data_IF_634821745001
#
_entry.id   IF_634821745001
#
_cell.length_a   1.000
_cell.length_b   1.000
_cell.length_c   1.000
_cell.angle_alpha   90.00
_cell.angle_beta   90.00
_cell.angle_gamma   90.00
#
_symmetry.space_group_name_H-M   'P 1'
#
loop_
_entity.id
_entity.type
_entity.pdbx_description
1 polymer ?
#
# COMPACT_ATOMS: atom_id res chain seq x y z
N UNK A 1 -14.54 35.96 21.46
CA UNK A 1 -12.84 35.26 20.63
C UNK A 1 -12.37 34.20 21.56
N UNK A 2 -12.35 34.54 23.22
CA UNK A 2 -11.48 33.46 23.96
C UNK A 2 -12.30 32.00 23.52
N UNK A 3 -13.02 31.38 22.85
CA UNK A 3 -13.40 29.96 22.46
C UNK A 3 -12.76 29.86 21.34
N UNK A 4 -12.16 30.65 20.43
CA UNK A 4 -11.82 30.33 19.18
C UNK A 4 -10.59 30.00 19.38
N UNK A 5 -9.99 30.71 20.39
CA UNK A 5 -8.56 30.70 20.62
C UNK A 5 -8.43 29.43 22.00
N UNK A 6 -9.34 29.15 22.39
CA UNK A 6 -9.92 27.60 23.18
C UNK A 6 -9.17 26.23 22.47
N UNK A 7 -10.08 26.39 21.34
CA UNK A 7 -9.96 25.38 20.23
C UNK A 7 -8.88 25.49 19.33
N UNK A 8 -7.97 26.59 18.88
CA UNK A 8 -6.96 26.32 18.39
C UNK A 8 -5.87 25.95 19.26
N UNK A 9 -5.77 26.32 20.59
CA UNK A 9 -4.59 26.33 21.21
C UNK A 9 -4.79 24.38 21.87
N UNK A 10 -6.54 24.53 22.16
CA UNK A 10 -6.54 22.66 22.22
C UNK A 10 -6.10 21.82 20.86
N UNK A 11 -6.23 22.43 19.44
CA UNK A 11 -6.10 21.70 18.36
C UNK A 11 -4.41 21.39 18.54
N UNK A 12 -3.41 22.12 18.70
CA UNK A 12 -2.44 21.88 18.49
C UNK A 12 -1.80 21.19 19.74
N UNK A 13 -2.25 21.40 21.37
CA UNK A 13 -1.76 20.33 22.00
C UNK A 13 -1.80 19.06 21.89
N UNK A 14 -3.61 18.56 21.51
CA UNK A 14 -3.78 17.11 20.77
C UNK A 14 -3.15 16.61 19.94
N UNK A 15 -2.86 17.02 18.94
CA UNK A 15 -1.89 16.82 17.95
C UNK A 15 -0.23 16.30 18.45
N UNK A 16 -0.06 17.17 19.23
CA UNK A 16 1.45 17.16 19.60
C UNK A 16 1.75 15.88 20.50
N UNK A 17 0.45 15.39 21.42
CA UNK A 17 -0.08 14.86 22.29
C UNK A 17 -0.35 13.45 21.52
N UNK A 18 -0.86 13.30 20.94
CA UNK A 18 -1.27 12.29 19.72
C UNK A 18 0.02 11.75 19.08
N UNK A 19 0.96 12.78 18.29
CA UNK A 19 2.09 12.63 17.72
C UNK A 19 3.12 11.60 19.13
N UNK A 20 3.04 12.19 19.75
CA UNK A 20 4.11 11.46 20.96
C UNK A 20 3.28 10.44 21.10
N UNK A 21 2.20 9.93 21.87
CA UNK A 21 1.84 8.54 20.96
C UNK A 21 1.96 7.96 20.67
N UNK A 22 1.99 8.07 19.07
CA UNK A 22 2.13 7.58 18.16
C UNK A 22 3.68 7.10 18.06
N UNK A 23 4.60 8.09 18.51
CA UNK A 23 5.93 7.46 18.59
C UNK A 23 6.16 6.64 19.09
N UNK A 24 5.70 6.92 20.56
CA UNK A 24 6.50 6.03 21.82
C UNK A 24 5.51 4.46 21.62
N UNK A 25 4.07 4.42 20.87
CA UNK A 25 3.97 3.34 20.60
C UNK A 25 4.52 2.39 19.15
N UNK A 26 5.03 3.14 18.83
CA UNK A 26 6.37 2.69 17.78
C UNK A 26 7.25 2.04 17.70
N UNK A 27 7.78 2.70 19.35
CA UNK A 27 8.89 2.25 19.89
C UNK A 27 8.58 1.20 20.67
N UNK A 28 7.68 1.11 21.25
CA UNK A 28 7.15 0.32 22.53
C UNK A 28 6.56 -1.23 21.21
N UNK A 29 5.74 -1.08 19.90
CA UNK A 29 5.92 -2.59 19.03
C UNK A 29 7.36 -2.77 18.79
N UNK A 30 8.07 -1.96 18.34
CA UNK A 30 9.45 -2.57 18.01
C UNK A 30 9.99 -2.98 18.58
N UNK A 31 10.41 -2.59 19.86
CA UNK A 31 10.86 -3.65 21.47
C UNK A 31 10.59 -4.79 21.70
N UNK A 32 9.04 -5.67 21.15
CA UNK A 32 8.56 -6.12 21.90
C UNK A 32 8.43 -7.26 20.22
N UNK A 33 8.65 -6.42 18.93
CA UNK A 33 8.59 -7.22 17.59
C UNK A 33 9.75 -7.59 17.46
N UNK A 34 10.88 -8.38 17.55
CA UNK A 34 12.18 -8.32 17.33
C UNK A 34 12.43 -8.70 15.57
N UNK A 35 12.73 -7.52 14.81
CA UNK A 35 13.09 -6.99 13.68
C UNK A 35 11.30 -7.65 12.44
N UNK A 36 10.31 -6.89 13.09
CA UNK A 36 9.38 -7.28 12.36
C UNK A 36 9.18 -5.80 11.53
N UNK A 37 8.35 -5.88 10.39
CA UNK A 37 8.70 -4.32 9.84
C UNK A 37 7.42 -4.04 10.19
N UNK A 38 7.36 -2.27 10.88
CA UNK A 38 6.58 -1.52 11.62
C UNK A 38 5.68 -0.63 10.52
N UNK A 39 6.29 -1.19 9.50
CA UNK A 39 5.62 -0.33 8.44
C UNK A 39 4.85 -0.65 7.15
N UNK A 40 4.13 -1.13 7.45
CA UNK A 40 2.82 -2.08 6.17
C UNK A 40 1.71 -1.32 5.79
N UNK A 41 0.87 -2.03 5.32
CA UNK A 41 -0.86 -1.17 5.20
C UNK A 41 -1.23 -0.99 6.59
N UNK A 42 -1.09 -1.47 7.70
CA UNK A 42 -1.11 -1.39 8.68
C UNK A 42 -1.04 0.07 9.36
N UNK A 43 0.26 0.60 8.90
CA UNK A 43 0.69 2.39 8.62
C UNK A 43 -0.65 3.21 9.06
N UNK A 44 -1.51 3.28 7.97
CA UNK A 44 -1.88 3.76 7.10
C UNK A 44 -3.50 3.96 8.41
N UNK A 45 -4.04 2.61 8.41
CA UNK A 45 -4.89 2.53 9.89
C UNK A 45 -4.27 3.33 10.96
N UNK A 46 -3.10 2.76 11.64
CA UNK A 46 -2.73 3.69 12.81
C UNK A 46 -2.50 5.07 12.44
N UNK A 47 -2.16 5.41 11.36
CA UNK A 47 -2.46 7.23 11.36
C UNK A 47 -3.52 7.76 10.86
N UNK A 48 -4.79 6.83 10.41
CA UNK A 48 -6.01 7.32 10.22
C UNK A 48 -6.73 7.07 11.77
N UNK A 49 -6.74 6.42 12.01
CA UNK A 49 -6.80 5.73 13.80
C UNK A 49 -6.62 7.46 14.61
N UNK A 50 -4.93 7.90 15.34
CA UNK A 50 -5.00 8.96 15.70
C UNK A 50 -5.26 10.03 15.01
N UNK A 51 -5.66 10.34 13.76
CA UNK A 51 -6.40 10.98 12.83
C UNK A 51 -7.80 11.62 13.88
N UNK A 52 -8.21 10.25 13.44
CA UNK A 52 -9.92 10.63 14.18
C UNK A 52 -10.27 10.29 16.00
N UNK A 53 -9.02 10.13 16.13
CA UNK A 53 -9.28 10.14 17.44
C UNK A 53 -9.06 11.87 17.87
N UNK A 54 -8.04 12.20 17.17
CA UNK A 54 -7.76 13.69 17.33
C UNK A 54 -9.19 14.64 17.32
N UNK A 55 -9.61 14.29 15.89
CA UNK A 55 -10.82 14.77 15.63
C UNK A 55 -11.91 14.59 16.57
N UNK A 56 -12.42 13.88 17.08
CA UNK A 56 -13.06 13.25 18.04
C UNK A 56 -13.02 14.20 19.56
N UNK A 57 -11.81 13.72 19.39
CA UNK A 57 -11.54 15.36 20.50
C UNK A 57 -11.24 16.87 20.43
N UNK A 58 -11.62 17.12 19.38
CA UNK A 58 -11.37 18.16 18.68
C UNK A 58 -13.64 18.73 18.91
N UNK A 59 -14.08 17.89 18.36
CA UNK A 59 -15.41 17.86 18.48
C UNK A 59 -15.81 17.43 19.64
N UNK A 60 -15.60 16.77 20.39
CA UNK A 60 -15.88 17.16 22.00
C UNK A 60 -15.57 18.31 23.05
N UNK A 61 -14.55 19.07 22.70
CA UNK A 61 -14.04 20.54 22.97
C UNK A 61 -15.00 21.18 22.18
N UNK A 62 -15.22 21.60 21.05
CA UNK A 62 -16.08 22.22 20.55
C UNK A 62 -17.39 22.23 20.94
N UNK A 63 -17.95 21.03 21.29
CA UNK A 63 -19.02 21.14 21.60
C UNK A 63 -19.30 21.63 23.09
N UNK A 64 -18.49 20.80 23.64
CA UNK A 64 -18.63 21.84 25.49
C UNK A 64 -18.27 23.19 24.98
N UNK A 65 -17.13 23.59 24.65
CA UNK A 65 -17.34 25.30 24.33
C UNK A 65 -18.59 26.04 23.51
N UNK A 66 -19.70 25.12 22.80
CA UNK A 66 -20.79 25.52 22.28
C UNK A 66 -21.79 25.64 23.13
N UNK A 67 -22.04 24.90 24.35
CA UNK A 67 -22.73 24.54 25.39
C UNK A 67 -23.40 26.17 25.77
N UNK A 68 -23.33 27.69 25.48
CA UNK A 68 -23.50 28.78 26.20
C UNK A 68 -25.24 28.62 25.55
N UNK A 69 -25.61 28.83 26.43
CA UNK A 69 -26.64 28.83 27.11
C UNK A 69 -27.79 29.62 25.85
N UNK A 70 -28.62 29.13 25.07
CA UNK A 70 -29.76 29.52 24.82
C UNK A 70 -30.65 30.41 26.03
N UNK A 71 -30.10 31.53 26.69
CA UNK A 71 -31.29 31.76 27.69
C UNK A 71 -32.53 31.90 26.66
N UNK A 72 -33.73 31.63 27.19
CA UNK A 72 -35.12 32.16 26.79
C UNK A 72 -35.22 33.50 26.96
N UNK A 73 -35.64 34.54 25.83
CA UNK A 73 -35.63 35.96 26.30
C UNK A 73 -36.78 35.55 27.47
N UNK A 74 -36.53 36.01 28.63
CA UNK A 74 -37.40 36.21 29.44
C UNK A 74 -38.45 37.90 29.43
N UNK A 75 -39.52 37.61 29.10
CA UNK A 75 -40.28 39.01 29.00
C UNK A 75 -40.06 40.00 30.24
N UNK A 76 -39.27 41.19 29.72
CA UNK A 76 -38.64 42.54 30.28
C UNK A 76 -39.80 42.69 31.13
N UNK A 77 -39.36 42.17 32.52
CA UNK A 77 -40.18 42.38 33.82
C UNK A 77 -39.74 42.36 34.92
N UNK A 78 -39.02 43.65 35.54
CA UNK A 78 -38.77 43.85 37.04
C UNK A 78 -37.03 43.96 36.93
N UNK A 79 -36.58 45.15 37.71
CA UNK A 79 -35.25 45.38 38.16
C UNK A 79 -35.06 44.93 39.77
N UNK A 80 -34.16 44.06 40.00
CA UNK A 80 -33.80 43.62 41.18
C UNK A 80 -33.01 42.58 41.44
N UNK A 81 -32.01 42.44 41.98
CA UNK A 81 -30.82 41.69 42.45
C UNK A 81 -30.35 40.41 42.26
N UNK A 82 -28.90 40.55 42.10
CA UNK A 82 -27.66 39.86 42.51
C UNK A 82 -27.51 38.23 42.17
N UNK A 83 -26.34 38.64 41.36
CA UNK A 83 -25.35 37.50 41.28
C UNK A 83 -25.68 36.09 41.61
N UNK A 84 -25.97 35.47 40.31
CA UNK A 84 -25.91 33.95 41.06
C UNK A 84 -24.74 33.04 40.22
N UNK A 85 -24.19 32.81 41.15
CA UNK A 85 -23.15 32.14 41.03
C UNK A 85 -23.31 31.10 39.73
N UNK A 86 -22.41 31.01 38.74
CA UNK A 86 -22.37 29.76 37.74
C UNK A 86 -21.91 28.70 38.72
N UNK A 87 -22.98 27.90 38.86
CA UNK A 87 -23.20 26.33 39.13
C UNK A 87 -22.72 25.67 38.01
N UNK A 88 -21.01 25.38 37.72
CA UNK A 88 -21.08 24.57 36.54
C UNK A 88 -21.82 23.53 36.56
N UNK A 89 -22.53 22.95 35.31
CA UNK A 89 -23.43 22.18 34.98
C UNK A 89 -22.90 20.81 35.25
N UNK A 90 -23.59 20.10 36.07
CA UNK A 90 -22.81 19.00 36.19
C UNK A 90 -23.17 17.78 35.31
N UNK A 91 -22.03 17.06 34.02
CA UNK A 91 -22.66 16.28 33.01
C UNK A 91 -23.52 15.16 33.21
N UNK A 92 -24.49 15.23 32.51
CA UNK A 92 -25.52 14.22 32.70
C UNK A 92 -24.91 12.88 32.74
N UNK A 93 -25.18 11.85 33.47
CA UNK A 93 -24.78 10.59 32.85
C UNK A 93 -25.29 9.75 31.68
N UNK A 94 -25.70 10.30 30.64
CA UNK A 94 -26.03 10.17 29.48
C UNK A 94 -24.77 10.94 28.54
N UNK A 95 -24.02 11.73 29.16
CA UNK A 95 -23.26 12.92 28.38
C UNK A 95 -21.52 11.28 28.70
N UNK A 96 -21.77 11.44 29.97
CA UNK A 96 -20.21 10.57 30.53
C UNK A 96 -20.54 9.35 30.14
N UNK A 97 -21.45 8.39 29.84
CA UNK A 97 -21.75 7.41 29.00
C UNK A 97 -21.42 7.25 27.73
N UNK A 98 -21.92 8.62 26.70
CA UNK A 98 -21.36 8.91 25.30
C UNK A 98 -20.40 8.84 25.22
N UNK A 99 -19.76 9.78 26.18
CA UNK A 99 -18.06 9.78 26.22
C UNK A 99 -16.96 8.34 26.40
N UNK A 100 -17.95 7.62 27.12
CA UNK A 100 -17.18 6.53 27.80
C UNK A 100 -17.12 5.36 26.93
N UNK A 101 -18.45 5.23 25.96
CA UNK A 101 -18.42 4.38 24.92
C UNK A 101 -17.53 5.03 23.58
N UNK A 102 -17.32 6.22 23.55
CA UNK A 102 -16.67 6.94 22.49
C UNK A 102 -15.37 6.36 22.01
N UNK A 103 -15.21 6.38 23.47
CA UNK A 103 -13.33 6.57 23.90
C UNK A 103 -13.35 5.02 24.13
N UNK A 104 -14.10 4.36 24.30
CA UNK A 104 -14.12 2.45 24.48
C UNK A 104 -13.88 1.98 22.90
N UNK A 105 -14.36 2.43 22.36
CA UNK A 105 -14.99 2.05 20.71
C UNK A 105 -13.46 2.33 19.89
N UNK A 106 -13.12 3.75 20.33
CA UNK A 106 -11.92 3.97 19.61
C UNK A 106 -10.57 3.24 20.35
N UNK A 107 -10.44 3.03 21.84
CA UNK A 107 -9.22 2.41 22.44
C UNK A 107 -9.48 0.83 21.61
N UNK A 108 -10.61 0.09 21.54
CA UNK A 108 -11.02 -1.37 20.83
C UNK A 108 -10.50 -1.06 19.76
N UNK A 109 -11.18 -0.38 18.67
CA UNK A 109 -10.26 -0.38 17.79
C UNK A 109 -8.74 -0.16 17.39
N UNK A 110 -8.48 0.44 18.24
CA UNK A 110 -6.55 0.76 18.02
C UNK A 110 -5.98 -0.29 18.13
N UNK A 111 -6.31 -1.17 19.78
CA UNK A 111 -5.82 -2.56 19.78
C UNK A 111 -5.88 -3.49 18.50
N UNK A 112 -7.37 -4.13 18.39
CA UNK A 112 -7.49 -4.18 17.22
C UNK A 112 -7.22 -4.25 16.06
N UNK A 113 -6.29 -2.93 15.58
CA UNK A 113 -5.61 -2.85 14.72
C UNK A 113 -4.49 -3.03 14.45
N UNK A 114 -3.71 -3.00 16.09
CA UNK A 114 -2.38 -2.94 16.64
C UNK A 114 -2.15 -4.88 16.42
N UNK A 115 -3.15 -5.89 16.67
CA UNK A 115 -3.22 -6.97 16.55
C UNK A 115 -3.68 -7.14 15.15
N UNK A 116 -4.00 -6.64 14.30
CA UNK A 116 -3.90 -6.84 12.85
C UNK A 116 -2.59 -6.87 11.90
N UNK A 117 -2.07 -7.56 12.00
CA UNK A 117 -0.78 -7.61 11.46
C UNK A 117 -0.91 -8.98 10.21
N UNK A 118 -0.10 -8.50 9.24
CA UNK A 118 -0.04 -9.35 8.20
C UNK A 118 0.29 -10.55 8.45
N UNK A 119 -0.11 -11.47 7.68
CA UNK A 119 0.82 -12.77 7.61
C UNK A 119 1.49 -13.04 6.52
N UNK A 120 3.16 -13.30 6.48
CA UNK A 120 3.64 -13.84 4.98
C UNK A 120 2.82 -14.73 4.31
N UNK A 121 2.93 -14.74 3.06
CA UNK A 121 1.94 -15.41 2.39
C UNK A 121 3.45 -16.97 1.89
N UNK A 122 3.27 -17.79 2.06
CA UNK A 122 4.19 -18.81 0.50
C UNK A 122 3.87 -18.86 -0.24
N UNK A 123 4.39 -18.73 -1.63
CA UNK A 123 4.20 -19.00 -2.80
C UNK A 123 3.69 -20.62 -2.91
N UNK A 124 2.76 -20.85 -4.29
CA UNK A 124 2.37 -22.09 -4.34
C UNK A 124 3.26 -23.08 -4.49
N UNK A 125 4.44 -22.49 -5.29
CA UNK A 125 5.31 -23.57 -5.93
C UNK A 125 6.63 -23.01 -5.80
N UNK A 126 7.89 -23.14 -5.92
CA UNK A 126 9.01 -22.33 -5.92
C UNK A 126 9.23 -22.38 -6.84
N UNK A 127 9.59 -20.79 -7.46
CA UNK A 127 10.30 -20.02 -8.48
C UNK A 127 10.64 -20.97 -9.25
N UNK A 128 11.93 -21.50 -9.02
CA UNK A 128 12.42 -21.99 -9.82
C UNK A 128 12.06 -23.37 -10.89
N UNK A 129 10.84 -24.05 -9.94
CA UNK A 129 9.97 -24.75 -10.74
C UNK A 129 9.29 -24.16 -11.80
N UNK A 130 9.61 -23.06 -12.09
CA UNK A 130 8.78 -22.32 -13.45
C UNK A 130 9.44 -22.94 -14.73
N UNK A 131 8.74 -23.90 -15.46
CA UNK A 131 8.98 -24.57 -16.64
C UNK A 131 10.33 -24.04 -17.54
N UNK A 132 11.49 -24.50 -17.18
CA UNK A 132 12.72 -24.23 -18.50
C UNK A 132 12.37 -24.17 -20.11
N UNK A 133 11.38 -24.44 -20.01
CA UNK A 133 10.44 -24.81 -21.43
C UNK A 133 9.32 -24.24 -21.82
N UNK A 134 9.09 -23.11 -22.37
CA UNK A 134 7.86 -22.46 -22.67
C UNK A 134 7.14 -21.74 -23.66
N UNK A 135 6.63 -22.92 -24.50
CA UNK A 135 6.47 -22.74 -26.43
C UNK A 135 7.99 -23.25 -27.07
N UNK A 136 8.33 -22.11 -27.92
CA UNK A 136 9.36 -22.19 -28.49
C UNK A 136 10.77 -21.81 -27.78
N UNK A 137 10.92 -21.12 -26.69
CA UNK A 137 11.58 -20.28 -25.85
C UNK A 137 12.31 -21.86 -24.90
N UNK A 138 13.77 -21.86 -24.86
CA UNK A 138 14.27 -22.60 -23.67
C UNK A 138 14.85 -21.91 -22.89
N UNK A 139 14.85 -21.77 -21.44
CA UNK A 139 15.63 -21.12 -20.53
C UNK A 139 16.61 -21.52 -20.23
N UNK A 140 17.49 -20.89 -19.83
CA UNK A 140 18.93 -21.59 -18.44
C UNK A 140 18.50 -20.29 -17.51
N UNK A 141 19.44 -20.66 -16.49
CA UNK A 141 20.04 -19.55 -15.25
C UNK A 141 20.89 -18.39 -16.12
N UNK A 142 20.60 -17.29 -15.63
CA UNK A 142 21.18 -15.94 -16.11
C UNK A 142 21.54 -15.12 -14.31
N UNK A 143 22.37 -14.56 -14.51
CA UNK A 143 23.19 -13.93 -13.35
C UNK A 143 23.09 -12.38 -13.21
N UNK A 144 22.48 -11.45 -14.37
CA UNK A 144 22.73 -10.27 -14.66
C UNK A 144 21.34 -9.50 -15.25
N UNK A 145 21.28 -8.75 -14.01
CA UNK A 145 19.56 -7.80 -13.81
C UNK A 145 20.17 -6.69 -14.82
N UNK A 146 19.24 -6.20 -15.50
CA UNK A 146 19.21 -5.12 -16.57
C UNK A 146 18.92 -3.84 -16.28
N UNK A 147 19.54 -2.73 -16.33
CA UNK A 147 18.96 -0.87 -15.77
C UNK A 147 18.10 -1.15 -14.90
N UNK A 148 17.19 -0.47 -15.00
CA UNK A 148 16.27 0.25 -14.28
C UNK A 148 15.50 -1.18 -12.94
N UNK A 149 15.64 -2.40 -13.46
CA UNK A 149 15.62 -3.21 -12.82
C UNK A 149 16.80 -4.10 -11.83
N UNK A 150 17.86 -3.08 -12.11
CA UNK A 150 19.35 -3.92 -11.45
C UNK A 150 19.35 -3.26 -9.63
N UNK A 151 18.33 -3.05 -9.18
CA UNK A 151 18.08 -2.49 -7.84
C UNK A 151 17.48 -3.23 -7.25
N UNK A 152 16.57 -3.86 -8.06
CA UNK A 152 15.08 -4.73 -7.12
C UNK A 152 15.81 -5.90 -6.03
N UNK A 153 15.43 -6.18 -5.07
CA UNK A 153 16.18 -6.73 -4.01
C UNK A 153 14.50 -7.48 -3.40
N UNK A 154 14.46 -8.70 -3.71
CA UNK A 154 13.02 -8.97 -3.59
C UNK A 154 13.66 -10.17 -2.28
N UNK A 155 12.55 -10.55 -1.60
CA UNK A 155 12.70 -11.85 -0.67
C UNK A 155 12.94 -13.14 -1.24
N UNK A 156 12.31 -13.17 -2.27
CA UNK A 156 12.53 -14.43 -3.20
C UNK A 156 12.67 -14.03 -4.65
N UNK A 157 13.48 -14.40 -5.66
CA UNK A 157 13.60 -13.73 -6.96
C UNK A 157 14.21 -15.49 -7.83
N UNK A 158 13.42 -15.16 -9.21
CA UNK A 158 13.84 -15.89 -10.47
C UNK A 158 14.40 -15.42 -11.26
N UNK A 159 16.06 -15.58 -11.95
CA UNK A 159 16.55 -14.46 -12.95
C UNK A 159 16.53 -15.72 -14.45
N UNK A 160 16.03 -15.65 -15.25
CA UNK A 160 16.08 -16.69 -16.29
C UNK A 160 16.08 -16.24 -17.63
N UNK A 161 17.32 -16.58 -18.47
CA UNK A 161 17.55 -16.29 -19.88
C UNK A 161 16.49 -17.32 -20.43
N UNK A 162 16.08 -16.92 -21.53
CA UNK A 162 15.08 -17.52 -22.40
C UNK A 162 15.41 -17.28 -24.10
N UNK A 163 15.85 -18.18 -24.48
CA UNK A 163 16.34 -18.43 -26.15
C UNK A 163 15.40 -18.86 -26.76
N UNK A 164 14.99 -18.11 -27.80
CA UNK A 164 13.82 -18.75 -29.19
C UNK A 164 14.47 -19.72 -29.82
N UNK A 165 14.04 -20.48 -30.14
CA UNK A 165 14.47 -21.60 -30.99
C UNK A 165 14.53 -21.21 -32.53
N UNK A 166 13.42 -20.23 -32.81
CA UNK A 166 12.94 -19.74 -33.83
C UNK A 166 13.47 -18.82 -34.66
N UNK A 167 13.49 -17.48 -33.73
CA UNK A 167 14.41 -15.93 -33.77
C UNK A 167 15.85 -16.37 -33.21
N UNK A 168 16.33 -17.03 -32.45
CA UNK A 168 17.41 -17.19 -31.53
C UNK A 168 17.71 -15.76 -30.69
N UNK A 169 16.51 -15.16 -30.52
CA UNK A 169 16.79 -13.58 -30.02
C UNK A 169 16.00 -13.96 -28.36
N UNK A 170 16.83 -13.75 -27.53
CA UNK A 170 17.09 -13.42 -25.73
C UNK A 170 15.90 -13.12 -25.61
N UNK A 171 14.96 -13.59 -24.72
CA UNK A 171 14.41 -12.61 -23.38
C UNK A 171 14.36 -13.21 -22.15
N UNK A 172 15.03 -12.34 -21.67
CA UNK A 172 15.08 -12.21 -19.93
C UNK A 172 13.78 -12.17 -19.28
N UNK A 173 13.53 -13.06 -18.04
CA UNK A 173 12.21 -13.68 -17.18
C UNK A 173 12.89 -12.79 -15.79
N UNK A 174 12.42 -11.98 -15.17
CA UNK A 174 12.90 -11.65 -13.93
C UNK A 174 11.34 -11.74 -13.18
N UNK A 175 11.14 -12.72 -12.06
CA UNK A 175 10.00 -12.56 -11.02
C UNK A 175 10.40 -12.56 -9.49
N UNK A 176 10.21 -11.24 -8.76
CA UNK A 176 10.49 -10.68 -7.70
C UNK A 176 9.39 -10.92 -6.82
N UNK A 177 9.71 -12.20 -5.95
CA UNK A 177 8.42 -12.07 -4.58
C UNK A 177 8.55 -12.04 -3.39
N UNK A 178 7.62 -11.08 -2.94
CA UNK A 178 7.70 -10.40 -1.21
C UNK A 178 6.68 -11.32 -0.92
N UNK A 179 6.84 -11.89 0.19
CA UNK A 179 5.31 -12.67 1.05
C UNK A 179 5.02 -12.01 1.95
N UNK A 180 5.50 -10.59 2.26
CA UNK A 180 5.14 -9.27 3.28
C UNK A 180 6.05 -8.34 2.51
N UNK A 181 4.49 -7.28 2.30
CA UNK A 181 5.18 -5.91 2.15
C UNK A 181 5.24 -4.84 3.18
N UNK A 182 6.19 -4.49 3.89
CA UNK A 182 6.42 -3.09 4.77
C UNK A 182 6.41 -1.98 4.08
N UNK A 183 7.02 -0.78 5.01
CA UNK A 183 7.33 0.29 5.21
C UNK A 183 8.21 1.00 3.56
N UNK A 184 9.16 -0.29 4.09
CA UNK A 184 10.37 -0.38 3.39
C UNK A 184 10.77 -0.71 1.89
N UNK A 185 10.04 -1.97 2.05
CA UNK A 185 10.02 -3.44 0.65
C UNK A 185 8.60 -2.83 0.36
N UNK A 186 8.04 -1.78 -0.76
CA UNK A 186 6.75 -2.21 -1.35
C UNK A 186 7.15 -2.37 -2.93
N UNK A 187 6.12 -3.33 -3.03
CA UNK A 187 6.25 -3.78 -4.68
C UNK A 187 6.29 -2.82 -5.64
N UNK A 188 5.67 -1.71 -5.00
CA UNK A 188 5.16 -0.17 -6.04
C UNK A 188 6.16 0.18 -5.58
N UNK A 189 7.64 0.31 -4.91
CA UNK A 189 9.14 1.23 -5.12
C UNK A 189 8.92 0.92 -6.26
N UNK A 190 9.09 -0.26 -6.95
CA UNK A 190 9.39 -0.57 -8.81
C UNK A 190 8.99 -1.12 -9.82
N UNK A 191 8.87 -0.33 -11.08
CA UNK A 191 10.32 0.19 -10.97
C UNK A 191 10.19 1.83 -11.06
N UNK A 192 11.35 2.24 -11.33
CA UNK A 192 11.80 3.40 -10.93
C UNK A 192 10.81 4.65 -11.04
N UNK A 193 10.31 5.73 -10.79
CA UNK A 193 9.54 6.73 -10.97
C UNK A 193 9.49 7.46 -12.93
N UNK A 194 10.86 7.31 -12.97
CA UNK A 194 11.72 7.93 -14.36
C UNK A 194 11.01 6.51 -15.45
N UNK A 195 11.34 5.15 -15.29
CA UNK A 195 10.67 4.41 -16.03
C UNK A 195 9.21 4.38 -16.59
N UNK A 196 8.55 4.23 -15.32
CA UNK A 196 7.12 4.71 -15.53
C UNK A 196 6.20 5.66 -16.15
N UNK A 197 7.36 7.09 -16.15
CA UNK A 197 6.58 8.07 -16.72
C UNK A 197 6.55 7.93 -18.23
N UNK A 198 7.65 7.00 -18.95
CA UNK A 198 8.38 6.76 -20.01
C UNK A 198 7.61 5.40 -20.60
N UNK A 199 6.66 4.54 -20.01
CA UNK A 199 5.86 3.41 -20.48
C UNK A 199 4.68 3.69 -20.61
N UNK A 200 4.41 3.27 -21.63
CA UNK A 200 2.73 2.41 -21.97
C UNK A 200 1.71 1.17 -21.06
N UNK A 201 0.68 1.50 -21.38
CA UNK A 201 -0.12 0.07 -21.56
C UNK A 201 -0.63 -0.53 -22.56
N UNK A 202 -0.59 -2.38 -22.59
CA UNK A 202 -0.88 -2.65 -23.69
C UNK A 202 -1.55 -3.86 -23.11
N UNK A 203 -2.70 -4.37 -23.73
CA UNK A 203 -3.62 -5.20 -23.72
C UNK A 203 -2.95 -6.24 -24.12
N UNK A 204 -2.74 -7.90 -23.72
CA UNK A 204 -1.98 -8.84 -23.95
C UNK A 204 -2.89 -10.41 -23.69
N UNK A 205 -3.15 -10.99 -24.39
CA UNK A 205 -4.15 -11.87 -24.73
C UNK A 205 -3.30 -12.96 -23.16
N UNK A 206 -4.27 -13.32 -22.36
CA UNK A 206 -4.44 -14.33 -21.45
C UNK A 206 -5.52 -14.78 -21.14
N UNK A 207 -5.45 -15.98 -22.13
CA UNK A 207 -6.54 -17.00 -22.71
C UNK A 207 -8.07 -16.39 -22.98
N UNK A 208 -9.14 -17.07 -22.38
CA UNK A 208 -10.51 -15.89 -23.08
C UNK A 208 -10.29 -14.52 -22.39
N UNK A 209 -10.11 -13.50 -21.57
CA UNK A 209 -9.64 -12.21 -20.98
C UNK A 209 -8.32 -11.51 -21.55
N UNK A 210 -8.20 -10.88 -21.51
CA UNK A 210 -6.84 -10.03 -21.78
C UNK A 210 -6.35 -9.64 -20.45
N UNK A 211 -4.97 -9.09 -20.74
CA UNK A 211 -4.61 -8.59 -19.47
C UNK A 211 -3.45 -6.87 -19.86
N UNK A 212 -3.72 -6.28 -18.97
CA UNK A 212 -2.89 -4.86 -18.99
C UNK A 212 -1.77 -5.35 -18.36
N UNK A 213 -0.70 -4.63 -19.49
CA UNK A 213 0.67 -4.82 -18.93
C UNK A 213 1.32 -3.72 -19.13
N UNK A 214 2.38 -3.18 -18.84
CA UNK A 214 3.37 -2.02 -18.62
C UNK A 214 4.53 -2.69 -20.23
N UNK A 215 4.74 -1.60 -21.15
CA UNK A 215 6.11 -1.83 -21.82
C UNK A 215 6.84 -0.70 -21.64
N UNK A 216 8.29 -0.58 -21.00
CA UNK A 216 9.19 0.71 -21.28
C UNK A 216 10.13 0.47 -21.98
N UNK A 217 10.84 1.13 -22.55
CA UNK A 217 11.92 1.26 -23.72
C UNK A 217 13.23 1.76 -22.98
N UNK A 218 14.38 1.71 -23.08
CA UNK A 218 15.47 2.64 -22.87
C UNK A 218 16.75 1.99 -23.49
N UNK A 219 17.59 2.85 -23.86
CA UNK A 219 18.96 2.10 -24.11
C UNK A 219 20.18 2.47 -22.73
N UNK A 220 20.80 1.52 -23.40
CA UNK A 220 22.08 0.82 -21.85
C UNK A 220 23.03 0.02 -22.97
N UNK A 221 23.86 1.40 -23.00
CA UNK A 221 25.50 0.82 -23.45
C UNK A 221 24.95 0.54 -24.85
N UNK A 222 24.39 1.17 -25.68
CA UNK A 222 24.35 1.06 -27.03
C UNK A 222 23.34 0.16 -27.27
N UNK A 223 22.35 -0.68 -26.81
CA UNK A 223 21.93 -1.30 -26.60
C UNK A 223 20.11 -1.24 -26.58
N UNK A 224 19.44 -1.38 -27.35
CA UNK A 224 18.04 -0.99 -26.76
C UNK A 224 17.27 -1.94 -26.50
N UNK A 225 16.84 -1.97 -25.50
CA UNK A 225 16.12 -2.46 -24.48
C UNK A 225 14.33 -2.29 -24.20
N UNK A 226 13.64 -3.51 -23.75
CA UNK A 226 12.40 -3.23 -24.18
C UNK A 226 11.82 -3.93 -22.91
N UNK A 227 11.43 -4.08 -22.21
CA UNK A 227 10.83 -4.14 -20.73
C UNK A 227 9.23 -4.43 -20.80
N UNK A 228 8.44 -5.61 -20.68
CA UNK A 228 7.20 -6.05 -20.47
C UNK A 228 7.00 -6.10 -18.72
N UNK A 229 6.25 -5.23 -17.72
CA UNK A 229 6.41 -5.88 -16.63
C UNK A 229 4.93 -5.89 -16.22
N UNK A 230 4.33 -6.47 -15.07
CA UNK A 230 3.14 -6.22 -14.21
C UNK A 230 3.58 -6.39 -12.47
N UNK A 231 2.50 -5.97 -12.02
CA UNK A 231 2.39 -6.64 -10.64
C UNK A 231 1.32 -7.79 -10.21
N UNK A 232 1.72 -8.65 -9.42
CA UNK A 232 0.66 -10.10 -9.22
C UNK A 232 0.60 -9.56 -7.46
N UNK A 233 -1.22 -9.11 -7.76
CA UNK A 233 -1.82 -9.01 -5.90
C UNK A 233 -3.01 -9.92 -5.78
N UNK A 234 -2.28 -10.93 -4.59
CA UNK A 234 -3.94 -11.36 -4.54
C UNK A 234 -4.65 -12.25 -6.23
N UNK A 235 -3.60 -12.72 -6.97
CA UNK A 235 -3.94 -13.45 -8.33
C UNK A 235 -4.16 -12.90 -8.81
N UNK A 236 -4.22 -11.34 -8.81
CA UNK A 236 -4.82 -10.42 -10.18
C UNK A 236 -3.63 -9.80 -10.52
N UNK A 237 -3.26 -9.58 -11.97
CA UNK A 237 -2.60 -8.75 -12.71
C UNK A 237 -2.95 -7.37 -12.93
N UNK A 238 -1.96 -7.06 -12.32
CA UNK A 238 -2.04 -5.26 -11.66
C UNK A 238 -1.01 -4.31 -12.48
N UNK A 239 -1.72 -3.53 -12.61
CA UNK A 239 -0.08 -2.29 -13.68
C UNK A 239 -0.22 -0.88 -13.36
N UNK A 240 -1.02 -0.71 -12.80
CA UNK A 240 -1.12 0.40 -12.10
C UNK A 240 -0.86 0.57 -10.51
N UNK A 241 0.30 1.40 -10.15
CA UNK A 241 0.56 1.71 -9.01
C UNK A 241 -0.52 1.69 -7.29
N UNK A 242 -1.40 2.84 -8.14
CA UNK A 242 -2.41 2.82 -7.18
C UNK A 242 -3.53 1.95 -7.13
N UNK A 243 -3.69 1.27 -8.03
CA UNK A 243 -4.56 0.02 -7.76
C UNK A 243 -3.89 -1.24 -7.41
N UNK A 244 -2.27 -1.45 -7.24
CA UNK A 244 -1.82 -2.46 -6.54
C UNK A 244 -1.58 -2.05 -5.18
N UNK A 245 -1.45 -0.50 -4.85
CA UNK A 245 -1.54 -0.35 -3.39
C UNK A 245 -3.18 -0.48 -2.77
N UNK A 246 -4.26 -0.34 -3.86
CA UNK A 246 -5.37 -0.81 -3.25
C UNK A 246 -5.90 -2.42 -2.89
N UNK A 247 -5.19 -2.57 -4.36
CA UNK A 247 -5.65 -4.33 -4.16
C UNK A 247 -4.48 -4.81 -2.64
N UNK A 248 -3.36 -4.46 -2.25
CA UNK A 248 -2.37 -4.45 -1.43
C UNK A 248 -3.02 -4.61 -0.33
N UNK A 249 -4.36 -3.61 -0.33
CA UNK A 249 -4.83 -3.10 1.00
C UNK A 249 -6.27 -3.97 1.31
N UNK A 250 -6.87 -4.14 0.56
CA UNK A 250 -8.04 -5.19 -0.02
C UNK A 250 -7.51 -6.41 0.44
N UNK A 251 -6.40 -6.78 -0.07
CA UNK A 251 -5.66 -8.45 0.93
C UNK A 251 -5.47 -8.09 1.88
N UNK A 252 -4.67 -7.29 2.61
CA UNK A 252 -4.41 -6.78 4.25
C UNK A 252 -5.32 -7.19 4.88
N UNK A 253 -7.00 -6.40 4.23
CA UNK A 253 -8.32 -6.65 5.31
C UNK A 253 -8.88 -8.02 5.59
N UNK A 254 -8.95 -8.46 3.99
CA UNK A 254 -9.54 -9.73 3.54
C UNK A 254 -8.65 -10.71 4.39
N UNK A 255 -7.90 -11.03 3.80
CA UNK A 255 -7.01 -12.05 3.81
C UNK A 255 -6.01 -12.01 4.66
N UNK A 256 -5.35 -10.69 5.63
CA UNK A 256 -3.92 -10.53 6.68
C UNK A 256 -2.75 -10.79 6.01
N UNK A 257 -2.64 -11.11 4.63
CA UNK A 257 -1.77 -10.80 3.81
C UNK A 257 -1.21 -9.52 3.17
N UNK A 258 -0.16 -9.55 2.63
CA UNK A 258 0.31 -8.25 1.46
C UNK A 258 1.25 -8.77 0.86
N UNK A 259 0.97 -10.18 0.49
CA UNK A 259 1.86 -10.78 -0.12
C UNK A 259 1.70 -9.93 -1.88
N UNK A 260 3.30 -10.07 -2.95
CA UNK A 260 2.86 -9.30 -3.98
C UNK A 260 4.08 -9.94 -5.05
N UNK A 261 4.19 -9.58 -6.01
CA UNK A 261 4.95 -10.04 -6.99
C UNK A 261 4.94 -8.87 -7.55
N UNK A 262 6.51 -9.35 -8.64
CA UNK A 262 6.77 -8.25 -9.79
C UNK A 262 7.09 -8.89 -10.79
N UNK A 263 6.15 -9.17 -12.12
CA UNK A 263 7.36 -10.25 -13.31
C UNK A 263 7.62 -9.12 -14.27
N UNK A 264 8.76 -8.80 -15.14
CA UNK A 264 9.60 -8.38 -16.27
C UNK A 264 10.14 -9.41 -17.06
N UNK A 265 9.97 -9.10 -18.21
CA UNK A 265 10.44 -9.81 -19.14
C UNK A 265 10.69 -8.81 -20.09
N UNK A 266 12.19 -8.75 -20.53
CA UNK A 266 12.99 -7.60 -20.89
C UNK A 266 13.77 -8.37 -22.27
N UNK A 267 13.58 -8.27 -23.42
CA UNK A 267 14.16 -8.32 -24.68
C UNK A 267 15.13 -7.19 -24.43
N UNK A 268 16.57 -8.04 -25.58
CA UNK A 268 17.63 -6.95 -25.89
C UNK A 268 17.30 -6.99 -27.60
N UNK A 269 17.47 -6.31 -28.63
CA UNK A 269 16.99 -6.33 -29.79
C UNK A 269 18.21 -5.24 -30.43
N UNK A 270 18.73 -5.86 -31.35
CA UNK A 270 19.60 -5.33 -32.59
C UNK A 270 18.67 -4.87 -33.47
N UNK A 271 17.58 -5.63 -33.54
CA UNK A 271 16.32 -4.83 -34.83
C UNK A 271 15.49 -3.80 -34.24
N UNK A 272 14.70 -3.34 -35.15
CA UNK A 272 13.90 -2.54 -35.20
C UNK A 272 12.91 -2.64 -33.86
N UNK A 273 12.40 -1.90 -33.27
CA UNK A 273 11.28 -1.75 -32.13
C UNK A 273 10.33 -2.85 -32.52
N UNK A 274 9.92 -2.76 -33.30
CA UNK A 274 8.41 -3.47 -33.58
C UNK A 274 8.72 -4.89 -33.73
N UNK A 275 9.36 -5.14 -34.58
CA UNK A 275 9.43 -6.80 -35.04
C UNK A 275 10.23 -7.45 -33.64
N UNK A 276 11.30 -6.75 -33.00
CA UNK A 276 11.52 -7.50 -31.73
C UNK A 276 10.32 -7.21 -30.74
N UNK A 277 9.41 -6.62 -30.83
CA UNK A 277 8.18 -6.55 -29.44
C UNK A 277 7.42 -7.65 -29.91
N UNK A 278 6.96 -7.88 -30.98
CA UNK A 278 6.24 -8.82 -31.28
C UNK A 278 6.86 -10.24 -30.63
N UNK A 279 8.03 -10.77 -30.77
CA UNK A 279 8.35 -12.05 -30.05
C UNK A 279 8.13 -12.24 -28.79
N UNK A 280 8.77 -10.95 -27.71
CA UNK A 280 8.62 -10.78 -26.52
C UNK A 280 7.06 -10.88 -26.08
N UNK A 281 6.20 -10.45 -26.72
CA UNK A 281 5.09 -10.44 -26.65
C UNK A 281 4.45 -11.24 -26.74
N UNK A 282 4.67 -12.68 -27.92
CA UNK A 282 4.68 -13.65 -27.88
C UNK A 282 5.21 -14.68 -26.63
N UNK A 283 6.08 -14.31 -26.10
CA UNK A 283 6.66 -15.06 -25.10
C UNK A 283 5.51 -14.71 -23.86
N UNK A 284 5.34 -13.27 -23.37
CA UNK A 284 4.95 -12.90 -22.30
C UNK A 284 3.36 -13.37 -22.31
N UNK A 285 2.30 -13.73 -23.42
CA UNK A 285 1.31 -14.22 -23.57
C UNK A 285 1.41 -15.52 -23.25
N UNK A 286 2.97 -16.56 -23.15
CA UNK A 286 2.60 -17.97 -23.08
C UNK A 286 3.36 -17.90 -21.20
N UNK A 287 4.45 -16.75 -20.81
CA UNK A 287 4.71 -16.93 -19.25
C UNK A 287 3.78 -16.67 -18.47
N UNK A 288 2.70 -15.76 -18.94
CA UNK A 288 2.08 -15.26 -17.58
C UNK A 288 1.17 -16.54 -16.91
N UNK A 289 0.84 -17.30 -17.51
CA UNK A 289 -0.54 -18.17 -16.94
C UNK A 289 0.93 -19.40 -15.94
N UNK A 290 1.91 -19.52 -16.71
CA UNK A 290 3.32 -20.18 -15.78
C UNK A 290 3.63 -19.57 -14.30
N UNK A 291 3.51 -18.32 -14.44
CA UNK A 291 4.15 -17.10 -13.57
C UNK A 291 3.10 -17.67 -12.69
N UNK A 292 1.43 -17.02 -12.91
CA UNK A 292 0.63 -17.02 -12.35
C UNK A 292 0.20 -18.40 -11.17
N UNK A 293 0.41 -19.50 -12.07
CA UNK A 293 0.45 -20.94 -11.27
C UNK A 293 1.48 -20.99 -9.89
N UNK A 294 2.27 -20.31 -10.34
CA UNK A 294 3.35 -20.45 -8.86
C UNK A 294 2.98 -19.47 -7.85
N UNK A 295 2.71 -18.27 -8.26
CA UNK A 295 2.40 -17.08 -7.46
C UNK A 295 1.03 -17.19 -6.24
N UNK A 296 0.20 -18.38 -6.61
CA UNK A 296 -1.12 -18.07 -6.05
C UNK A 296 -1.14 -19.19 -4.96
#
# INVERSE_FOLDING_TARGET
>A
WYKRVTLIVSAIATGIILNGVRVASIGIITSFQKGGPLHGPSDVFYVSFIFFTGLIIQLFISHLLGRDKVQPEEPASTPGVHGSARVGRAWSGKEIAALTLATGTVVCLGLGLVFWYPKPAALAAPLDSIPASIGTFEGRSATNKFGPFKGLSMDVELFRRYDDRVSGEPVYLYVGYMPIQNYEKKITNYPSETLLARSDILAVANGSRPVRIRRASWNEAGVQRTAYYWYVIDNKIVTERYQAKWESLLQAFEKRKTAAAIVVAVSETKSPPDEAAGNVLAYVEQVIPAVNAHLN
#
